data_IF_789078745646
#
_entry.id   IF_789078745646
#
_cell.length_a   1.000
_cell.length_b   1.000
_cell.length_c   1.000
_cell.angle_alpha   90.00
_cell.angle_beta   90.00
_cell.angle_gamma   90.00
#
_symmetry.space_group_name_H-M   'P 1'
#
loop_
_entity.id
_entity.type
_entity.pdbx_description
1 polymer ?
#
# COMPACT_ATOMS: atom_id res chain seq x y z
N UNK A 1 6.07 -20.06 44.87
CA UNK A 1 6.12 -20.71 43.28
C UNK A 1 4.78 -19.71 42.09
N UNK A 2 3.28 -20.17 42.94
CA UNK A 2 2.50 -19.16 42.30
C UNK A 2 2.05 -17.87 41.96
N UNK A 3 2.62 -17.18 42.03
CA UNK A 3 2.88 -15.42 41.78
C UNK A 3 3.48 -15.96 40.35
N UNK A 4 4.80 -15.92 40.75
CA UNK A 4 5.83 -15.91 39.68
C UNK A 4 5.45 -16.24 38.46
N UNK A 5 4.93 -17.83 38.49
CA UNK A 5 4.49 -18.51 37.15
C UNK A 5 3.13 -17.96 36.38
N UNK A 6 2.06 -17.02 37.41
CA UNK A 6 1.00 -15.60 36.80
C UNK A 6 1.98 -14.59 36.38
N UNK A 7 3.29 -13.78 36.51
CA UNK A 7 3.34 -12.89 36.10
C UNK A 7 4.12 -13.43 34.90
N UNK A 8 5.25 -14.35 34.45
CA UNK A 8 5.58 -14.88 33.49
C UNK A 8 4.19 -14.92 32.25
N UNK A 9 3.64 -15.78 32.92
CA UNK A 9 2.03 -15.63 31.76
C UNK A 9 2.26 -14.30 31.41
N UNK A 10 1.58 -13.92 32.25
CA UNK A 10 0.64 -12.67 31.87
C UNK A 10 2.08 -11.56 31.04
N UNK A 11 3.31 -11.66 30.92
CA UNK A 11 4.16 -10.87 30.13
C UNK A 11 4.24 -11.68 29.09
N UNK A 12 4.49 -12.95 28.73
CA UNK A 12 4.00 -13.55 27.10
C UNK A 12 2.69 -13.42 26.60
N UNK A 13 1.59 -13.00 27.33
CA UNK A 13 0.83 -12.78 26.23
C UNK A 13 0.60 -11.35 25.96
N UNK A 14 1.56 -9.98 26.57
CA UNK A 14 1.89 -9.42 26.24
C UNK A 14 2.55 -9.22 25.04
N UNK A 15 3.55 -9.84 24.77
CA UNK A 15 4.76 -10.39 23.31
C UNK A 15 3.98 -10.48 22.44
N UNK A 16 2.87 -11.42 22.76
CA UNK A 16 2.23 -11.66 21.45
C UNK A 16 0.67 -10.64 20.97
N UNK A 17 0.57 -9.52 21.72
CA UNK A 17 -0.23 -8.68 21.13
C UNK A 17 0.59 -7.45 20.33
N UNK A 18 1.91 -7.32 20.64
CA UNK A 18 2.87 -6.81 19.76
C UNK A 18 2.88 -7.46 18.68
N UNK A 19 2.50 -8.75 18.19
CA UNK A 19 2.81 -9.27 16.77
C UNK A 19 1.51 -9.30 16.18
N UNK A 20 0.86 -8.36 16.20
CA UNK A 20 -0.29 -7.92 14.89
C UNK A 20 0.17 -8.16 13.87
N UNK A 21 -0.28 -9.22 12.61
CA UNK A 21 0.03 -8.86 11.29
C UNK A 21 -1.10 -8.07 10.90
N UNK A 22 -0.39 -7.39 9.54
CA UNK A 22 -1.03 -6.02 8.69
C UNK A 22 -1.82 -7.38 8.00
N UNK A 23 -3.23 -6.98 8.06
CA UNK A 23 -4.32 -7.26 7.25
C UNK A 23 -4.06 -7.09 5.47
N UNK A 24 -3.55 -6.34 4.97
CA UNK A 24 -3.00 -6.57 3.86
C UNK A 24 -1.21 -6.02 3.53
N UNK A 25 -0.47 -6.99 2.91
CA UNK A 25 1.00 -6.41 2.72
C UNK A 25 0.29 -5.42 1.48
N UNK A 26 1.74 -4.67 1.17
CA UNK A 26 1.61 -3.85 -0.42
C UNK A 26 3.31 -4.02 -0.84
N UNK A 27 3.22 -4.74 -1.96
CA UNK A 27 4.70 -5.11 -2.46
C UNK A 27 4.90 -3.98 -3.53
N UNK A 28 5.83 -3.33 -4.40
CA UNK A 28 6.09 -2.48 -5.07
C UNK A 28 6.88 -3.01 -6.27
N UNK A 29 6.87 -3.03 -7.54
CA UNK A 29 8.12 -4.02 -8.25
C UNK A 29 8.32 -2.68 -9.27
N UNK A 30 9.43 -2.33 -9.70
CA UNK A 30 9.35 -1.36 -10.94
C UNK A 30 10.47 -2.48 -12.03
N UNK A 31 10.08 -2.30 -13.09
CA UNK A 31 11.04 -2.84 -14.34
C UNK A 31 11.75 -1.93 -14.79
N UNK A 32 13.12 -2.27 -15.38
CA UNK A 32 13.53 -1.01 -15.74
C UNK A 32 13.36 -1.67 -17.67
N UNK A 33 13.45 -0.62 -17.88
CA UNK A 33 14.57 0.81 -17.89
C UNK A 33 13.64 2.09 -17.45
N UNK A 34 14.39 2.31 -16.37
CA UNK A 34 13.49 3.71 -14.99
C UNK A 34 13.36 4.92 -15.80
N UNK A 35 12.15 5.02 -16.00
CA UNK A 35 11.58 6.78 -16.50
C UNK A 35 11.72 7.84 -15.75
N UNK A 36 12.72 8.99 -16.33
CA UNK A 36 11.89 9.92 -15.63
C UNK A 36 11.11 10.59 -15.00
N UNK A 37 10.17 10.41 -16.27
CA UNK A 37 8.27 11.08 -16.65
C UNK A 37 7.54 9.80 -15.46
N UNK A 38 6.93 10.41 -14.60
CA UNK A 38 6.48 9.66 -13.71
C UNK A 38 4.49 9.01 -14.52
N UNK A 39 4.53 9.83 -15.42
CA UNK A 39 3.45 9.38 -15.86
C UNK A 39 3.74 7.67 -16.75
N UNK A 40 4.60 7.45 -17.12
CA UNK A 40 5.26 6.65 -17.84
C UNK A 40 4.72 5.14 -17.05
N UNK A 41 4.79 5.37 -15.82
CA UNK A 41 4.91 4.03 -14.97
C UNK A 41 3.75 3.52 -14.95
N UNK A 42 2.86 4.11 -15.47
CA UNK A 42 1.05 3.77 -15.36
C UNK A 42 0.77 3.31 -16.85
N UNK A 43 1.56 3.53 -17.63
CA UNK A 43 1.21 3.44 -19.03
C UNK A 43 0.71 2.33 -19.22
N UNK A 44 -0.34 1.68 -20.55
CA UNK A 44 -0.96 0.95 -20.59
C UNK A 44 -0.34 0.12 -21.74
N UNK A 45 0.75 0.58 -22.29
CA UNK A 45 1.39 0.21 -23.63
C UNK A 45 3.18 -0.54 -23.25
N UNK A 46 3.42 0.48 -21.73
CA UNK A 46 4.12 -0.16 -21.50
C UNK A 46 4.34 0.07 -19.22
N UNK A 47 4.31 -0.88 -18.67
CA UNK A 47 3.86 -0.13 -17.40
C UNK A 47 4.86 -0.36 -16.92
N UNK A 48 5.65 0.33 -16.36
CA UNK A 48 7.14 -0.06 -15.26
C UNK A 48 6.64 0.21 -14.34
N UNK A 49 5.60 0.28 -13.31
CA UNK A 49 5.08 -0.18 -12.10
C UNK A 49 4.23 -1.09 -11.65
N UNK A 50 4.28 -2.10 -11.21
CA UNK A 50 2.94 -3.49 -10.56
C UNK A 50 3.39 -3.06 -8.58
N UNK A 51 2.06 -3.02 -8.65
CA UNK A 51 1.74 -3.13 -6.99
C UNK A 51 1.03 -4.25 -6.79
N UNK A 52 1.40 -5.00 -5.66
CA UNK A 52 0.71 -6.40 -6.09
C UNK A 52 0.19 -6.86 -3.89
N UNK A 53 -1.10 -5.96 -3.91
CA UNK A 53 -1.72 -6.31 -2.81
C UNK A 53 -2.05 -7.89 -2.24
N UNK A 54 -1.57 -8.12 -1.26
CA UNK A 54 -1.46 -9.45 -0.27
C UNK A 54 -2.44 -9.33 0.47
N UNK A 55 -3.39 -10.13 0.51
CA UNK A 55 -4.61 -9.72 1.70
C UNK A 55 -4.60 -11.08 3.06
N UNK A 56 -4.12 -10.66 3.69
CA UNK A 56 -3.75 -11.70 4.66
C UNK A 56 -4.95 -12.24 5.65
N UNK A 57 -5.58 -10.83 5.95
CA UNK A 57 -7.06 -11.16 6.90
C UNK A 57 -7.61 -11.83 5.47
N UNK A 58 -8.12 -13.40 6.40
CA UNK A 58 -9.33 -14.43 5.28
C UNK A 58 -10.42 -13.75 5.92
N UNK A 59 -11.05 -13.00 6.89
CA UNK A 59 -12.34 -12.52 7.59
C UNK A 59 -12.93 -11.06 6.52
N UNK A 60 -11.75 -10.53 5.32
CA UNK A 60 -12.31 -9.54 4.75
C UNK A 60 -13.17 -10.30 3.49
N UNK A 61 -14.68 -9.20 3.45
CA UNK A 61 -15.09 -10.06 1.89
C UNK A 61 -15.42 -8.97 1.37
N UNK A 62 -15.42 -8.43 0.13
CA UNK A 62 -15.82 -7.33 -0.70
C UNK A 62 -15.51 -5.84 -0.12
N UNK A 63 -14.59 -6.17 0.54
CA UNK A 63 -13.82 -4.97 1.66
C UNK A 63 -13.33 -4.06 0.53
N UNK A 64 -14.18 -2.54 0.79
CA UNK A 64 -13.54 -1.51 -0.20
C UNK A 64 -12.45 -0.44 0.64
N UNK A 65 -11.42 -0.18 -0.20
CA UNK A 65 -10.34 -0.12 0.65
C UNK A 65 -9.54 1.07 -0.73
N UNK A 66 -8.90 1.83 -0.36
CA UNK A 66 -8.55 3.51 -1.47
C UNK A 66 -7.01 2.77 -0.87
N UNK A 67 -6.04 2.83 -2.31
CA UNK A 67 -4.77 2.96 -1.88
C UNK A 67 -4.43 4.55 -2.37
N UNK A 68 -3.22 4.68 -1.61
CA UNK A 68 -3.05 6.23 -1.97
C UNK A 68 -1.22 5.93 -2.36
N UNK A 69 -0.55 6.59 -3.10
CA UNK A 69 0.00 6.58 -3.91
C UNK A 69 0.82 7.80 -3.08
N UNK A 70 2.35 7.46 -2.76
CA UNK A 70 3.64 8.51 -2.21
C UNK A 70 4.37 7.78 -3.64
N UNK A 71 4.91 9.27 -3.57
CA UNK A 71 6.62 9.61 -4.08
C UNK A 71 6.99 10.37 -3.76
N UNK A 72 8.44 10.27 -3.64
CA UNK A 72 8.89 11.64 -2.88
C UNK A 72 10.34 11.32 -4.03
N UNK A 73 10.78 12.60 -4.08
CA UNK A 73 12.28 12.88 -5.03
C UNK A 73 13.62 13.05 -4.30
N UNK A 74 14.04 12.18 -3.64
CA UNK A 74 15.37 12.22 -3.02
C UNK A 74 16.20 13.51 -2.95
N UNK A 75 16.59 14.03 -1.82
CA UNK A 75 17.07 15.32 -2.47
C UNK A 75 16.98 16.44 -2.47
N UNK A 76 15.43 16.52 -2.86
CA UNK A 76 14.93 17.68 -3.46
C UNK A 76 13.79 18.65 -2.35
N UNK A 77 13.29 17.94 -1.10
CA UNK A 77 12.43 17.99 -0.45
C UNK A 77 11.20 17.73 -1.07
N UNK A 78 10.79 17.72 -2.42
CA UNK A 78 9.16 17.41 -2.90
C UNK A 78 9.00 16.12 -3.01
N UNK A 79 7.54 16.13 -2.75
CA UNK A 79 6.80 14.83 -2.52
C UNK A 79 5.42 14.98 -3.03
N UNK A 80 4.78 14.17 -3.63
CA UNK A 80 3.67 14.09 -4.28
C UNK A 80 2.90 12.84 -4.05
N UNK A 81 1.37 13.07 -3.50
CA UNK A 81 0.16 12.08 -2.77
C UNK A 81 -0.78 11.72 -3.55
N UNK A 82 -1.44 11.02 -3.50
CA UNK A 82 -2.71 11.10 -3.96
C UNK A 82 -3.44 11.62 -2.84
N UNK A 83 -4.32 12.63 -3.37
CA UNK A 83 -5.31 13.57 -1.87
C UNK A 83 -6.25 12.51 -2.06
N UNK A 84 -6.62 13.24 -0.93
CA UNK A 84 -8.10 12.50 -0.21
C UNK A 84 -9.02 12.60 -0.62
N UNK A 85 -9.65 13.36 -1.44
CA UNK A 85 -10.70 13.93 -2.34
C UNK A 85 -10.32 13.27 -3.54
N UNK A 86 -9.50 12.70 -4.34
CA UNK A 86 -9.29 11.97 -5.21
C UNK A 86 -10.32 11.03 -5.49
N UNK A 87 -11.20 11.23 -6.52
CA UNK A 87 -12.02 10.28 -7.37
C UNK A 87 -12.12 9.14 -7.51
N UNK A 88 -11.06 8.10 -7.48
CA UNK A 88 -10.78 7.02 -7.82
C UNK A 88 -11.76 6.23 -6.82
N UNK A 89 -12.07 5.25 -7.94
CA UNK A 89 -12.72 4.02 -7.44
C UNK A 89 -12.28 3.42 -6.16
N UNK A 90 -12.92 2.61 -4.92
CA UNK A 90 -12.30 2.01 -4.37
C UNK A 90 -12.24 0.27 -4.99
N UNK A 91 -11.20 -0.18 -4.32
CA UNK A 91 -10.20 -1.76 -4.70
C UNK A 91 -11.31 -2.50 -3.81
N UNK A 92 -11.65 -3.29 -4.05
CA UNK A 92 -12.89 -4.20 -3.50
C UNK A 92 -11.77 -5.72 -3.14
N UNK A 93 -11.29 -5.82 -2.30
CA UNK A 93 -10.64 -6.98 -1.41
C UNK A 93 -11.18 -7.36 -1.00
N UNK A 94 -10.41 -9.53 -1.16
CA UNK A 94 -11.28 -10.48 -0.73
C UNK A 94 -10.24 -10.94 0.12
N UNK A 95 -10.29 -11.71 1.05
CA UNK A 95 -9.55 -12.44 1.90
C UNK A 95 -8.60 -13.49 1.39
N UNK A 96 -7.73 -13.69 1.91
CA UNK A 96 -6.62 -14.53 1.24
C UNK A 96 -6.23 -14.44 -0.60
N UNK A 97 -7.01 -13.48 -0.98
CA UNK A 97 -6.43 -13.28 -2.10
C UNK A 97 -5.04 -12.22 -2.42
N UNK A 98 -4.33 -12.66 -3.83
CA UNK A 98 -3.78 -11.55 -4.19
C UNK A 98 -4.18 -10.40 -5.58
N UNK A 99 -4.41 -9.41 -5.55
CA UNK A 99 -4.58 -8.13 -6.12
C UNK A 99 -3.13 -7.48 -6.96
N UNK A 100 -3.20 -7.23 -8.09
CA UNK A 100 -2.41 -7.41 -9.11
C UNK A 100 -2.47 -6.15 -9.67
N UNK A 101 -1.93 -4.56 -9.52
CA UNK A 101 -2.10 -3.33 -10.29
C UNK A 101 -0.97 -3.18 -11.24
N UNK A 102 -1.21 -2.82 -12.36
CA UNK A 102 -0.35 -1.77 -12.76
C UNK A 102 -0.95 -1.09 -14.43
N UNK A 103 -0.08 -0.60 -15.46
CA UNK A 103 -0.68 0.20 -15.94
C UNK A 103 -2.11 0.93 -16.15
N UNK A 104 -2.97 0.22 -16.80
CA UNK A 104 -4.73 1.14 -16.47
C UNK A 104 -5.23 1.15 -14.94
N UNK A 105 -4.64 -0.08 -14.37
CA UNK A 105 -5.48 -0.11 -13.07
C UNK A 105 -4.56 1.06 -11.75
N UNK A 106 -3.67 1.33 -12.28
CA UNK A 106 -2.50 2.60 -11.53
C UNK A 106 -2.86 3.88 -12.60
N UNK A 107 -3.04 4.01 -13.91
CA UNK A 107 -3.06 5.20 -14.57
C UNK A 107 -3.91 6.53 -13.75
N UNK A 108 -5.21 6.29 -12.90
CA UNK A 108 -5.60 7.34 -12.31
C UNK A 108 -5.19 7.99 -11.16
N UNK A 109 -3.73 7.20 -10.86
CA UNK A 109 -2.98 7.89 -9.28
C UNK A 109 -1.82 8.54 -10.00
N UNK A 110 -1.58 8.40 -11.43
CA UNK A 110 -1.09 9.55 -11.58
C UNK A 110 -1.63 10.93 -12.69
N UNK A 111 -2.56 10.87 -12.26
CA UNK A 111 -3.27 12.31 -13.29
C UNK A 111 -3.12 13.26 -11.60
N UNK A 112 -2.33 14.82 -12.26
CA UNK A 112 -2.16 15.63 -11.65
C UNK A 112 -3.40 16.28 -10.55
N UNK A 113 -4.43 16.19 -11.24
CA UNK A 113 -5.82 16.39 -10.27
C UNK A 113 -6.43 15.81 -9.18
N UNK A 114 -5.83 14.44 -9.14
CA UNK A 114 -6.08 13.57 -8.41
C UNK A 114 -4.71 13.32 -7.01
N UNK A 115 -4.12 14.62 -6.98
CA UNK A 115 -2.57 14.23 -6.53
C UNK A 115 -2.30 15.34 -5.69
N UNK A 116 -1.76 16.02 -4.88
CA UNK A 116 -1.07 17.28 -3.60
C UNK A 116 0.36 17.26 -3.83
N UNK A 117 1.13 18.56 -4.22
CA UNK A 117 2.51 18.46 -3.76
C UNK A 117 2.64 19.43 -2.75
N UNK A 118 3.37 19.20 -2.07
CA UNK A 118 4.27 19.72 -0.60
C UNK A 118 5.91 19.36 -0.58
N UNK A 119 6.11 19.80 0.28
CA UNK A 119 7.25 20.19 0.29
C UNK A 119 7.52 18.75 2.16
N UNK A 120 8.25 18.27 1.92
CA UNK A 120 8.76 17.37 3.17
C UNK A 120 9.93 17.32 3.81
#
# INVERSE_FOLDING_TARGET
>A
MKRTTLTILLLLNLLMAFAQSKPVTVLVTLTPPYSPFLNEYASTTSSRLQVTLIVNDSRMINYPVKLQLFVERPGSGVAMRTAEYAAIPPLLLNGGMTEVLSGAGLSQYFLAQNNVFYRV
#
